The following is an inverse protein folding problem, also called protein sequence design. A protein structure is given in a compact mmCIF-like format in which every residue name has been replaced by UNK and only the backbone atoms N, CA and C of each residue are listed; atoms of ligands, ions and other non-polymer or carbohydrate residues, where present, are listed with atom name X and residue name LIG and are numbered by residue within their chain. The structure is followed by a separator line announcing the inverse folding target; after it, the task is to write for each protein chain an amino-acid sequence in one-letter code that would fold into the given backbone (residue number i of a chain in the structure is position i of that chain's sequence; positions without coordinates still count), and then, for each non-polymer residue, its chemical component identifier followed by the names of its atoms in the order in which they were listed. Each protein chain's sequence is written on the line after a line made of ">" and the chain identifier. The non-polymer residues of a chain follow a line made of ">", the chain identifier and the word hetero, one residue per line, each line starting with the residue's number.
data_IF_169447213106
#
_entry.id   IF_169447213106
#
_cell.length_a   1.000
_cell.length_b   1.000
_cell.length_c   1.000
_cell.angle_alpha   90.00
_cell.angle_beta   90.00
_cell.angle_gamma   90.00
#
_symmetry.space_group_name_H-M   'P 1'
#
loop_
_entity.id
_entity.type
_entity.pdbx_description
1 polymer ?
#
# COMPACT_ATOMS: atom_id res chain seq x y z
N UNK A 1 14.91 -4.22 -12.02
CA UNK A 1 14.70 -3.30 -12.95
C UNK A 1 14.18 -1.96 -12.41
N UNK A 2 14.64 -0.85 -12.84
CA UNK A 2 13.91 0.43 -12.10
C UNK A 2 13.03 0.63 -13.46
N UNK A 3 12.03 1.08 -12.94
CA UNK A 3 10.94 1.62 -14.26
C UNK A 3 10.95 3.44 -13.61
N UNK A 4 11.45 4.39 -13.62
CA UNK A 4 10.41 5.68 -13.73
C UNK A 4 9.76 6.20 -14.60
N UNK A 5 8.47 6.07 -14.50
CA UNK A 5 7.27 6.79 -15.03
C UNK A 5 7.08 8.19 -14.61
N UNK A 6 7.03 9.11 -15.27
CA UNK A 6 7.35 10.84 -14.98
C UNK A 6 5.85 10.96 -13.81
N UNK A 7 6.58 11.88 -13.20
CA UNK A 7 5.84 12.45 -11.79
C UNK A 7 6.61 12.06 -10.12
N UNK A 8 7.58 12.24 -10.37
CA UNK A 8 8.61 11.10 -9.09
C UNK A 8 8.22 9.88 -8.73
N UNK A 9 7.13 9.37 -9.71
CA UNK A 9 6.89 7.66 -9.50
C UNK A 9 7.75 6.88 -9.93
N UNK A 10 8.44 6.34 -8.91
CA UNK A 10 9.36 4.98 -9.00
C UNK A 10 8.51 3.80 -8.93
N UNK A 11 9.34 2.52 -9.99
CA UNK A 11 9.07 1.20 -9.28
C UNK A 11 10.12 0.60 -9.62
N UNK A 12 10.23 -0.19 -8.92
CA UNK A 12 11.59 -1.06 -8.63
C UNK A 12 10.90 -2.59 -8.09
N UNK A 13 10.79 -3.48 -8.89
CA UNK A 13 10.17 -5.15 -8.73
C UNK A 13 11.16 -5.70 -7.67
N UNK A 14 12.75 -5.21 -7.79
CA UNK A 14 13.50 -5.81 -6.48
C UNK A 14 13.05 -5.39 -5.01
N UNK A 15 12.60 -4.44 -4.83
CA UNK A 15 12.55 -4.10 -3.50
C UNK A 15 10.89 -4.62 -3.10
N UNK A 16 9.95 -5.07 -3.86
CA UNK A 16 9.16 -5.92 -3.42
C UNK A 16 9.03 -6.82 -2.66
N UNK A 17 8.56 -6.16 -1.64
CA UNK A 17 8.28 -6.96 0.18
C UNK A 17 7.16 -8.72 0.01
N UNK A 18 7.26 -9.59 0.51
CA UNK A 18 6.43 -10.27 0.51
C UNK A 18 4.60 -9.54 1.37
N UNK A 19 3.98 -9.55 0.52
CA UNK A 19 2.31 -8.99 0.63
C UNK A 19 1.88 -10.38 1.95
N UNK A 20 1.04 -9.86 2.58
CA UNK A 20 0.85 -10.78 3.82
C UNK A 20 -1.00 -11.51 2.83
N UNK A 21 -1.02 -12.86 2.57
CA UNK A 21 -2.37 -13.22 1.98
C UNK A 21 -3.73 -12.81 2.71
N UNK A 22 -3.69 -12.26 3.91
CA UNK A 22 -4.78 -11.61 4.59
C UNK A 22 -5.50 -10.35 3.65
N UNK A 23 -4.56 -9.77 3.10
CA UNK A 23 -4.97 -8.72 1.54
C UNK A 23 -6.58 -9.88 0.82
N UNK A 24 -7.07 -10.77 1.51
CA UNK A 24 -7.53 -11.14 0.38
C UNK A 24 -9.56 -11.25 1.16
N UNK A 25 -9.20 -11.46 2.51
CA UNK A 25 -10.15 -11.70 3.46
C UNK A 25 -10.87 -10.27 4.28
N UNK A 26 -9.98 -9.42 4.41
CA UNK A 26 -10.21 -8.51 5.61
C UNK A 26 -10.52 -7.15 4.99
N UNK A 27 -11.08 -5.97 4.93
CA UNK A 27 -10.52 -4.77 4.53
C UNK A 27 -9.49 -3.98 4.65
N UNK A 28 -8.05 -5.07 4.41
CA UNK A 28 -7.03 -4.26 4.25
C UNK A 28 -6.51 -3.64 2.62
N UNK A 29 -6.08 -2.60 2.44
CA UNK A 29 -5.88 -1.92 1.67
C UNK A 29 -4.40 -2.03 1.31
N UNK A 30 -3.68 -1.79 0.31
CA UNK A 30 -2.19 -1.10 0.18
C UNK A 30 -2.47 0.82 -0.19
N UNK A 31 -1.90 1.49 0.52
CA UNK A 31 -1.93 3.01 0.25
C UNK A 31 -0.60 3.16 0.32
N UNK A 32 -0.47 4.06 -0.86
CA UNK A 32 0.44 4.66 -1.38
C UNK A 32 0.93 6.22 -0.89
N UNK A 33 -0.35 6.92 -0.19
CA UNK A 33 -0.14 8.21 0.09
C UNK A 33 0.64 8.47 1.41
N UNK A 34 0.76 7.77 2.34
CA UNK A 34 0.90 7.48 3.32
C UNK A 34 2.40 5.82 3.81
N UNK A 35 3.33 6.40 4.14
CA UNK A 35 4.66 5.23 3.72
C UNK A 35 5.29 5.19 4.92
N UNK A 36 5.62 4.47 5.75
CA UNK A 36 6.99 3.95 6.84
C UNK A 36 8.08 3.98 6.10
N UNK A 37 8.68 2.90 4.88
CA UNK A 37 9.53 2.67 4.13
C UNK A 37 9.01 2.43 2.83
N UNK A 38 9.78 2.72 1.64
CA UNK A 38 9.37 2.72 0.37
C UNK A 38 8.27 3.91 -0.22
N UNK A 39 7.31 3.32 -0.72
CA UNK A 39 5.94 3.82 -1.09
C UNK A 39 4.88 3.59 -1.48
N UNK A 40 4.80 2.27 -0.23
CA UNK A 40 3.72 1.85 0.11
C UNK A 40 3.15 1.40 1.90
N UNK A 41 2.12 1.77 2.43
CA UNK A 41 1.83 0.58 3.69
C UNK A 41 0.71 -0.20 3.28
N UNK A 42 0.51 -1.03 4.37
CA UNK A 42 -0.60 -2.07 4.43
C UNK A 42 -1.76 -0.78 5.07
N UNK A 43 -3.04 -0.70 4.76
CA UNK A 43 -4.27 0.15 5.85
C UNK A 43 -5.37 -0.39 6.22
N UNK A 44 -5.65 -0.26 7.31
CA UNK A 44 -7.07 -1.09 7.45
C UNK A 44 -8.16 -0.31 7.70
N UNK A 45 -9.07 -0.55 6.21
CA UNK A 45 -10.16 0.31 6.39
C UNK A 45 -11.30 0.32 7.19
N UNK A 46 -11.18 1.32 8.53
CA UNK A 46 -12.49 0.85 9.23
C UNK A 46 -13.88 1.50 8.51
N UNK A 47 -14.88 0.97 7.87
CA UNK A 47 -15.77 1.75 7.88
C UNK A 47 -16.79 2.31 9.14
N UNK A 48 -15.61 3.48 9.15
CA UNK A 48 -16.58 4.48 9.97
C UNK A 48 -17.78 5.01 9.84
N UNK A 49 -18.87 4.46 9.81
CA UNK A 49 -20.43 5.07 10.67
C UNK A 49 -20.58 5.07 11.31
N UNK A 50 -20.02 6.52 11.68
CA UNK A 50 -19.97 7.23 13.15
C UNK A 50 -21.29 6.99 13.95
N UNK A 51 -20.81 6.41 14.79
CA UNK A 51 -22.17 6.14 16.44
C UNK A 51 -21.57 7.00 17.26
N UNK A 52 -21.70 7.98 17.15
CA UNK A 52 -22.06 9.62 18.11
C UNK A 52 -23.38 9.06 19.15
#
# INVERSE_FOLDING_TARGET
>A
MVLNLARNLWYNLSLQSYLPNVLSENQWLINHDDAYFGGSCIEFKTDHKGYF
#
